data_IF_894066737747
#
_entry.id   IF_894066737747
#
_cell.length_a   1.000
_cell.length_b   1.000
_cell.length_c   1.000
_cell.angle_alpha   90.00
_cell.angle_beta   90.00
_cell.angle_gamma   90.00
#
_symmetry.space_group_name_H-M   'P 1'
#
loop_
_entity.id
_entity.type
_entity.pdbx_description
1 polymer ?
#
# COMPACT_ATOMS: atom_id res chain seq x y z
N UNK A 1 5.21 -15.21 0.30
CA UNK A 1 5.87 -14.25 1.07
C UNK A 1 6.40 -13.94 2.09
N UNK A 2 7.82 -13.73 1.64
CA UNK A 2 9.17 -13.70 2.20
C UNK A 2 10.10 -12.84 2.84
N UNK A 3 9.85 -12.63 3.73
CA UNK A 3 10.96 -11.46 4.92
C UNK A 3 12.53 -11.62 4.54
N UNK A 4 12.95 -10.74 4.72
CA UNK A 4 14.43 -10.69 4.82
C UNK A 4 14.75 -11.05 6.54
N UNK A 5 15.75 -11.94 6.62
CA UNK A 5 15.73 -12.48 8.07
C UNK A 5 16.07 -11.81 8.87
N UNK A 6 16.39 -10.44 8.78
CA UNK A 6 16.75 -9.57 9.79
C UNK A 6 15.67 -9.15 10.51
N UNK A 7 14.04 -9.78 10.21
CA UNK A 7 13.10 -9.18 10.06
C UNK A 7 12.60 -9.97 11.51
N UNK A 8 13.05 -11.43 11.56
CA UNK A 8 12.54 -12.06 12.26
C UNK A 8 13.64 -11.89 13.62
N UNK A 9 14.31 -11.32 13.64
CA UNK A 9 15.64 -11.35 14.71
C UNK A 9 15.12 -10.08 15.46
N UNK A 10 14.71 -8.83 14.41
CA UNK A 10 14.16 -7.72 15.04
C UNK A 10 12.58 -7.50 15.85
N UNK A 11 11.89 -8.52 15.11
CA UNK A 11 10.37 -8.51 15.75
C UNK A 11 10.55 -9.27 17.20
N UNK A 12 11.58 -10.02 17.54
CA UNK A 12 12.01 -11.00 18.55
C UNK A 12 12.83 -9.94 19.74
N UNK A 13 13.37 -8.75 19.08
CA UNK A 13 14.05 -8.18 19.97
C UNK A 13 12.91 -7.24 20.47
N UNK A 14 11.70 -6.66 19.91
CA UNK A 14 10.60 -5.83 19.88
C UNK A 14 9.88 -6.20 20.54
N UNK A 15 9.82 -7.64 20.93
CA UNK A 15 8.80 -8.11 21.39
C UNK A 15 9.12 -8.24 23.02
N UNK A 16 10.79 -8.48 23.22
CA UNK A 16 11.20 -8.57 24.30
C UNK A 16 10.98 -7.41 24.91
N UNK A 17 11.02 -6.49 23.90
CA UNK A 17 10.89 -4.88 24.44
C UNK A 17 9.54 -4.64 25.10
N UNK A 18 8.22 -5.19 24.16
CA UNK A 18 7.07 -4.72 24.67
C UNK A 18 6.62 -5.29 25.56
N UNK A 19 6.91 -6.77 26.06
CA UNK A 19 7.08 -7.20 27.48
C UNK A 19 7.53 -6.37 28.56
N UNK A 20 8.14 -5.76 28.29
CA UNK A 20 8.81 -4.87 29.57
C UNK A 20 7.77 -3.52 29.86
N UNK A 21 7.42 -3.64 31.20
CA UNK A 21 6.39 -2.40 31.44
C UNK A 21 6.61 -0.97 31.67
N UNK A 22 7.78 -0.85 30.62
CA UNK A 22 8.52 1.05 30.43
C UNK A 22 7.74 0.97 28.73
N UNK A 23 7.04 1.89 28.84
CA UNK A 23 5.95 2.56 26.90
C UNK A 23 6.91 2.98 26.94
N UNK A 24 8.09 4.01 27.68
CA UNK A 24 8.88 5.17 26.80
C UNK A 24 9.90 4.14 26.19
N UNK A 25 10.86 2.94 26.11
CA UNK A 25 11.32 2.81 25.59
C UNK A 25 11.00 2.43 24.04
N UNK A 26 9.59 2.01 24.45
CA UNK A 26 9.07 1.93 22.69
C UNK A 26 8.81 2.56 22.00
N UNK A 27 8.45 3.79 22.76
CA UNK A 27 8.08 5.07 21.85
C UNK A 27 8.92 5.38 21.45
N UNK A 28 10.48 5.54 22.11
CA UNK A 28 11.79 5.90 21.96
C UNK A 28 11.73 4.97 20.48
N UNK A 29 12.44 3.91 20.64
CA UNK A 29 12.53 2.77 19.39
C UNK A 29 11.78 3.16 18.09
N UNK A 30 10.46 3.03 18.30
CA UNK A 30 9.40 3.98 17.35
C UNK A 30 9.89 4.83 16.19
N UNK A 31 10.07 5.94 17.18
CA UNK A 31 10.83 7.02 16.75
C UNK A 31 12.24 7.14 16.38
N UNK A 32 13.07 6.47 16.69
CA UNK A 32 14.70 6.48 16.26
C UNK A 32 15.35 5.88 15.53
N UNK A 33 14.61 4.08 15.64
CA UNK A 33 15.28 3.08 14.01
C UNK A 33 14.09 3.13 13.75
N UNK A 34 14.34 3.10 12.21
CA UNK A 34 13.47 3.00 10.58
C UNK A 34 13.26 1.84 10.58
N UNK A 35 13.91 0.77 10.83
CA UNK A 35 13.34 -0.28 10.78
C UNK A 35 12.41 -0.77 12.21
N UNK A 36 12.61 -0.54 13.53
CA UNK A 36 12.03 -0.89 14.30
C UNK A 36 10.61 0.16 13.84
N UNK A 37 10.43 1.13 13.49
CA UNK A 37 8.80 2.16 13.18
C UNK A 37 8.30 1.11 12.18
N UNK A 38 9.17 0.45 11.32
CA UNK A 38 8.68 -0.25 10.32
C UNK A 38 8.10 -1.21 10.73
N UNK A 39 8.52 -2.45 11.86
CA UNK A 39 8.19 -3.71 11.92
C UNK A 39 6.72 -3.33 13.23
N UNK A 40 6.95 -2.07 14.08
CA UNK A 40 6.35 -2.02 15.15
C UNK A 40 4.64 -1.50 14.31
N UNK A 41 4.60 -0.75 12.64
CA UNK A 41 3.70 -0.98 12.10
C UNK A 41 3.18 -1.96 11.40
N UNK A 42 3.50 -3.26 11.97
CA UNK A 42 3.64 -4.34 11.32
C UNK A 42 3.54 -4.37 9.48
N UNK A 43 4.41 -3.64 9.33
CA UNK A 43 4.68 -4.02 7.50
C UNK A 43 6.10 -4.79 7.56
N UNK A 44 5.95 -5.67 6.53
CA UNK A 44 6.79 -6.78 5.65
C UNK A 44 8.42 -5.93 5.91
N UNK A 45 9.46 -6.83 5.71
CA UNK A 45 10.57 -6.30 5.64
C UNK A 45 11.25 -6.70 4.10
N UNK A 46 11.23 -5.78 3.15
CA UNK A 46 11.95 -6.70 1.81
C UNK A 46 12.88 -6.02 1.56
N UNK A 47 13.46 -6.52 0.11
CA UNK A 47 14.42 -5.70 -0.57
C UNK A 47 13.57 -4.46 -0.95
N UNK A 48 13.71 -2.96 -0.82
CA UNK A 48 13.16 -2.39 -1.07
C UNK A 48 12.40 -1.55 0.00
N UNK A 49 11.98 -1.81 0.97
CA UNK A 49 11.54 -1.57 2.03
C UNK A 49 11.49 -0.01 2.23
N UNK A 50 10.42 0.48 2.31
CA UNK A 50 10.75 2.23 2.68
C UNK A 50 10.87 2.66 4.52
N UNK A 51 11.90 2.03 4.40
CA UNK A 51 12.45 2.53 6.05
C UNK A 51 12.10 3.49 6.23
N UNK A 52 11.75 4.32 7.67
CA UNK A 52 11.14 5.51 8.05
C UNK A 52 9.78 6.34 7.52
N UNK A 53 9.16 5.92 6.15
CA UNK A 53 7.81 6.02 5.89
C UNK A 53 6.45 5.58 6.47
N UNK A 54 5.86 6.57 6.83
CA UNK A 54 4.79 6.39 7.33
C UNK A 54 3.64 5.37 6.28
N UNK A 55 3.01 4.23 6.70
CA UNK A 55 2.08 3.61 5.87
C UNK A 55 0.41 4.48 5.95
N UNK A 56 -0.33 4.09 4.70
CA UNK A 56 -1.80 4.94 4.73
C UNK A 56 -2.76 3.87 6.11
N UNK A 57 -3.58 4.91 6.67
CA UNK A 57 -4.34 4.59 7.27
C UNK A 57 -5.37 3.46 6.78
N UNK A 58 -6.35 3.24 7.33
CA UNK A 58 -7.35 2.06 6.87
C UNK A 58 -8.43 3.57 5.71
N UNK A 59 -8.31 4.96 6.87
CA UNK A 59 -9.25 5.36 6.45
C UNK A 59 -8.82 6.01 5.13
N UNK A 60 -7.61 6.16 5.50
CA UNK A 60 -7.06 6.57 3.59
C UNK A 60 -6.53 5.50 2.50
N UNK A 61 -6.73 4.77 2.74
CA UNK A 61 -6.48 3.30 2.31
C UNK A 61 -7.98 3.64 1.35
N UNK A 62 -9.36 3.81 2.06
CA UNK A 62 -10.67 3.33 1.69
C UNK A 62 -10.99 4.74 0.83
N UNK A 63 -10.91 6.34 1.50
CA UNK A 63 -10.68 7.41 0.72
C UNK A 63 -10.14 7.26 -0.57
N UNK A 64 -8.80 6.84 -0.86
CA UNK A 64 -8.63 6.65 -2.31
C UNK A 64 -9.38 5.68 -3.09
N UNK A 65 -9.90 4.22 -2.57
CA UNK A 65 -10.89 3.53 -3.14
C UNK A 65 -11.94 4.12 -3.54
N UNK A 66 -12.40 4.66 -2.63
CA UNK A 66 -13.74 5.30 -3.18
C UNK A 66 -13.86 6.89 -3.65
N UNK A 67 -12.63 7.29 -4.52
CA UNK A 67 -12.71 8.51 -5.50
C UNK A 67 -13.22 7.88 -6.67
N UNK A 68 -13.86 8.94 -7.48
CA UNK A 68 -14.94 9.05 -8.80
C UNK A 68 -13.96 9.58 -9.59
N UNK A 69 -13.10 8.60 -10.42
CA UNK A 69 -12.40 9.16 -11.20
C UNK A 69 -12.55 9.71 -12.63
N UNK A 70 -13.97 9.16 -12.75
CA UNK A 70 -14.48 9.96 -14.09
C UNK A 70 -15.93 9.90 -14.23
N UNK A 71 -16.50 10.53 -15.67
CA UNK A 71 -18.43 10.12 -15.57
C UNK A 71 -18.86 9.20 -15.27
N UNK A 72 -18.31 7.55 -14.79
CA UNK A 72 -19.09 6.55 -14.98
C UNK A 72 -19.68 6.73 -13.76
N UNK A 73 -19.25 7.54 -12.38
CA UNK A 73 -19.66 7.27 -11.55
C UNK A 73 -19.35 6.10 -10.67
N UNK A 74 -18.21 5.25 -11.16
CA UNK A 74 -17.18 4.22 -10.84
C UNK A 74 -17.00 4.62 -9.66
N UNK A 75 -16.36 3.87 -8.25
CA UNK A 75 -15.62 4.38 -7.69
C UNK A 75 -14.24 3.51 -8.36
N UNK A 76 -12.85 4.11 -7.70
CA UNK A 76 -11.88 3.75 -8.41
C UNK A 76 -11.48 1.94 -8.02
N UNK A 77 -11.93 1.86 -6.64
CA UNK A 77 -12.29 0.45 -6.60
C UNK A 77 -13.14 -0.88 -7.33
N UNK A 78 -14.36 0.01 -7.76
CA UNK A 78 -15.16 -0.52 -7.82
C UNK A 78 -14.86 -0.88 -10.09
N UNK A 79 -13.68 0.26 -10.47
CA UNK A 79 -13.35 0.35 -11.74
C UNK A 79 -12.40 -0.91 -11.75
N UNK A 80 -11.12 -0.94 -10.91
CA UNK A 80 -10.70 -1.84 -10.69
C UNK A 80 -11.28 -3.26 -10.77
N UNK A 81 -12.23 -3.66 -9.48
CA UNK A 81 -12.72 -4.83 -9.90
C UNK A 81 -13.31 -5.30 -11.10
N UNK A 82 -14.07 -3.81 -11.69
CA UNK A 82 -15.01 -4.93 -13.02
C UNK A 82 -13.35 -5.20 -14.13
N UNK A 83 -12.25 -4.98 -13.81
CA UNK A 83 -11.08 -4.81 -14.46
C UNK A 83 -10.51 -6.40 -14.13
N UNK A 84 -10.55 -6.96 -12.84
CA UNK A 84 -10.18 -8.38 -12.62
C UNK A 84 -10.92 -9.12 -11.98
N UNK A 85 -12.25 -9.10 -12.35
CA UNK A 85 -13.06 -10.23 -11.36
C UNK A 85 -13.07 -11.57 -12.72
N UNK A 86 -12.56 -11.15 -13.86
CA UNK A 86 -12.35 -12.24 -15.05
C UNK A 86 -11.13 -12.89 -14.72
N UNK A 87 -9.99 -12.56 -13.99
CA UNK A 87 -8.75 -12.77 -13.92
C UNK A 87 -8.40 -13.79 -12.71
N UNK A 88 -9.53 -13.87 -11.70
CA UNK A 88 -9.40 -14.93 -10.47
C UNK A 88 -10.57 -16.01 -11.47
N UNK A 89 -10.88 -16.21 -12.24
CA UNK A 89 -11.93 -17.65 -12.44
C UNK A 89 -10.57 -18.80 -12.91
N UNK A 90 -11.10 -19.86 -11.60
CA UNK A 90 -10.39 -21.27 -12.21
C UNK A 90 -11.23 -22.02 -13.12
N UNK A 91 -10.12 -22.74 -13.69
CA UNK A 91 -10.74 -23.46 -15.17
C UNK A 91 -11.42 -24.53 -14.25
N UNK A 92 -11.72 -24.89 -13.03
CA UNK A 92 -12.48 -26.04 -12.76
C UNK A 92 -13.70 -26.05 -12.65
N UNK A 93 -14.15 -26.39 -13.93
CA UNK A 93 -15.66 -26.43 -14.14
C UNK A 93 -16.17 -27.22 -12.54
N UNK A 94 -17.53 -26.22 -12.25
CA UNK A 94 -17.92 -26.00 -10.87
C UNK A 94 -18.13 -25.13 -10.19
N UNK A 95 -16.71 -24.32 -9.88
CA UNK A 95 -16.91 -23.06 -8.87
C UNK A 95 -17.13 -21.45 -9.69
N UNK A 96 -18.23 -21.26 -9.58
CA UNK A 96 -18.89 -20.57 -10.59
C UNK A 96 -18.34 -18.90 -10.87
N UNK A 97 -17.36 -18.87 -9.68
CA UNK A 97 -17.17 -17.55 -9.35
C UNK A 97 -15.46 -17.42 -8.56
N UNK A 98 -14.30 -16.80 -9.56
CA UNK A 98 -12.88 -16.71 -8.41
C UNK A 98 -12.86 -15.87 -7.39
N UNK A 99 -12.00 -15.29 -6.90
CA UNK A 99 -12.12 -14.97 -5.98
C UNK A 99 -12.37 -13.78 -5.30
N UNK A 100 -12.04 -13.07 -6.64
CA UNK A 100 -12.99 -11.55 -6.77
C UNK A 100 -14.36 -11.47 -6.91
N UNK A 101 -15.10 -12.48 -6.83
CA UNK A 101 -16.65 -13.32 -7.20
C UNK A 101 -17.11 -12.81 -8.77
N UNK A 102 -17.95 -12.41 -8.83
CA UNK A 102 -18.65 -12.88 -10.07
C UNK A 102 -18.31 -11.43 -11.05
N UNK A 103 -17.98 -11.32 -12.31
CA UNK A 103 -18.03 -10.00 -13.00
C UNK A 103 -19.71 -9.16 -12.43
N UNK A 104 -18.88 -7.79 -12.45
CA UNK A 104 -19.99 -7.10 -11.58
C UNK A 104 -20.58 -6.63 -12.88
N UNK A 105 -22.12 -6.74 -12.56
CA UNK A 105 -23.25 -6.27 -13.56
C UNK A 105 -24.18 -5.52 -12.57
N UNK A 106 -25.36 -4.64 -13.67
CA UNK A 106 -26.09 -3.90 -12.91
C UNK A 106 -25.76 -2.21 -12.67
N UNK A 107 -26.93 -1.74 -11.71
CA UNK A 107 -26.44 -0.22 -11.49
C UNK A 107 -25.19 0.14 -10.59
N UNK A 108 -25.03 1.27 -10.97
CA UNK A 108 -23.60 1.83 -10.95
C UNK A 108 -23.59 1.95 -9.39
N UNK A 109 -24.43 2.48 -8.81
CA UNK A 109 -24.79 2.21 -7.08
C UNK A 109 -24.22 0.58 -6.55
N UNK A 110 -25.19 -0.01 -7.03
CA UNK A 110 -25.31 -1.57 -6.36
C UNK A 110 -23.19 -2.22 -6.90
N UNK A 111 -22.87 -2.02 -7.91
CA UNK A 111 -21.44 -2.10 -8.57
C UNK A 111 -20.69 -1.49 -7.37
N UNK A 112 -20.57 -0.42 -7.08
CA UNK A 112 -20.01 0.83 -5.81
C UNK A 112 -19.96 -0.07 -4.45
N UNK A 113 -21.46 -0.81 -4.25
CA UNK A 113 -21.60 -0.60 -2.32
C UNK A 113 -20.71 -2.91 -2.31
N UNK A 114 -20.82 -3.37 -3.40
CA UNK A 114 -20.05 -4.69 -3.62
C UNK A 114 -18.77 -4.70 -3.82
N UNK A 115 -18.49 -3.43 -4.39
CA UNK A 115 -16.95 -3.18 -4.43
C UNK A 115 -16.07 -2.63 -2.68
N UNK A 116 -17.04 -2.21 -2.15
CA UNK A 116 -16.91 -1.76 -0.94
C UNK A 116 -16.86 -3.02 -0.03
N UNK A 117 -17.59 -4.12 0.12
CA UNK A 117 -17.62 -5.46 0.60
C UNK A 117 -16.75 -6.01 0.41
N UNK A 118 -15.96 -6.00 -0.89
CA UNK A 118 -14.11 -6.41 -1.27
C UNK A 118 -13.03 -5.95 -0.30
N UNK A 119 -13.40 -4.51 -0.38
CA UNK A 119 -12.29 -3.31 0.28
C UNK A 119 -12.21 -3.93 1.81
N UNK A 120 -13.87 -4.16 2.58
CA UNK A 120 -13.41 -4.98 4.08
C UNK A 120 -13.05 -6.41 3.73
N UNK A 121 -13.45 -7.19 2.76
CA UNK A 121 -13.12 -8.44 3.01
C UNK A 121 -11.83 -8.73 2.96
N UNK A 122 -11.07 -8.00 1.98
CA UNK A 122 -9.45 -8.09 2.34
C UNK A 122 -8.88 -7.17 3.46
N UNK A 123 -9.42 -6.11 3.96
CA UNK A 123 -8.73 -5.33 4.80
C UNK A 123 -8.97 -6.02 6.45
N UNK A 124 -9.97 -6.61 6.32
CA UNK A 124 -10.42 -7.34 7.62
C UNK A 124 -10.05 -8.50 8.05
N UNK A 125 -9.32 -9.09 6.67
CA UNK A 125 -8.30 -10.19 6.43
C UNK A 125 -7.10 -10.06 6.13
N UNK A 126 -6.42 -8.98 6.12
CA UNK A 126 -4.94 -8.89 5.94
C UNK A 126 -4.01 -9.51 7.05
N UNK A 127 -3.22 -10.55 6.02
CA UNK A 127 -2.31 -11.09 6.81
C UNK A 127 -0.53 -10.59 6.73
N UNK A 128 -0.61 -9.68 5.32
CA UNK A 128 0.68 -9.27 5.08
C UNK A 128 0.17 -7.80 4.44
N UNK A 129 1.10 -7.15 5.03
CA UNK A 129 1.65 -5.58 4.44
C UNK A 129 2.85 -5.00 3.87
N UNK A 130 2.77 -4.49 3.34
CA UNK A 130 3.84 -4.42 2.63
C UNK A 130 4.20 -2.21 2.19
N UNK A 131 5.03 -1.98 3.01
CA UNK A 131 5.92 -0.62 2.32
C UNK A 131 7.07 -0.79 1.50
N UNK A 132 7.00 -0.22 0.03
CA UNK A 132 8.09 -0.25 -0.41
C UNK A 132 8.58 0.97 -1.39
N UNK A 133 9.27 0.74 -1.98
CA UNK A 133 9.71 2.13 -2.80
C UNK A 133 9.89 1.30 -4.02
N UNK A 134 9.30 1.73 -5.69
CA UNK A 134 9.62 1.52 -6.95
C UNK A 134 10.79 2.42 -7.38
N UNK A 135 11.33 2.67 -8.72
CA UNK A 135 11.84 3.21 -9.56
C UNK A 135 11.37 4.99 -9.27
N UNK A 136 11.95 6.13 -9.46
CA UNK A 136 11.26 7.12 -9.56
C UNK A 136 10.57 7.79 -8.64
N UNK A 137 10.52 7.68 -6.97
CA UNK A 137 10.29 7.80 -5.86
C UNK A 137 8.85 7.66 -5.60
N UNK A 138 8.50 6.47 -6.28
CA UNK A 138 6.78 6.17 -6.20
C UNK A 138 7.16 5.31 -5.20
N UNK A 139 6.24 5.64 -3.77
CA UNK A 139 6.00 4.32 -2.85
C UNK A 139 4.67 4.04 -2.93
N UNK A 140 4.57 2.79 -2.78
CA UNK A 140 3.57 1.67 -2.74
C UNK A 140 3.33 0.94 -1.19
N UNK A 141 2.55 1.12 -1.25
CA UNK A 141 1.76 0.01 0.08
C UNK A 141 0.74 -1.20 -0.81
N UNK A 142 1.11 -2.29 -0.16
CA UNK A 142 0.58 -3.27 -0.73
C UNK A 142 -0.64 -4.07 0.63
N UNK A 143 -1.47 -4.36 0.61
CA UNK A 143 -2.21 -5.18 1.43
C UNK A 143 -2.60 -6.58 1.17
N UNK A 144 -2.42 -7.74 1.87
CA UNK A 144 -2.65 -9.27 1.03
C UNK A 144 -3.32 -9.85 1.96
N UNK A 145 -4.40 -10.56 1.73
CA UNK A 145 -4.69 -12.11 2.86
C UNK A 145 -3.38 -13.24 2.49
N UNK A 146 -3.75 -13.98 3.47
CA UNK A 146 -3.01 -14.79 3.47
C UNK A 146 -2.86 -15.82 2.17
N UNK A 147 -4.01 -16.17 1.20
CA UNK A 147 -4.18 -16.35 -0.35
C UNK A 147 -3.29 -15.89 -1.21
N UNK A 148 -2.49 -14.71 -0.90
CA UNK A 148 -1.90 -14.02 -1.43
C UNK A 148 -2.28 -12.97 -2.64
N UNK A 149 -3.84 -12.44 -2.58
CA UNK A 149 -5.13 -11.60 -3.06
C UNK A 149 -4.75 -10.36 -2.26
N UNK A 150 -4.56 -9.65 -2.92
CA UNK A 150 -4.34 -8.21 -2.37
C UNK A 150 -4.97 -7.01 -2.69
N UNK A 151 -4.42 -5.85 -2.17
CA UNK A 151 -4.82 -4.29 -2.41
C UNK A 151 -3.52 -3.37 -2.82
N UNK A 152 -3.57 -2.80 -3.73
CA UNK A 152 -1.70 -1.65 -3.92
C UNK A 152 -2.51 -0.08 -3.73
N UNK A 153 -2.06 0.15 -3.11
CA UNK A 153 -1.95 2.09 -3.31
C UNK A 153 -0.71 2.43 -3.68
N UNK A 154 -0.59 3.74 -4.27
CA UNK A 154 0.79 4.69 -4.37
C UNK A 154 0.76 6.03 -4.14
N UNK A 155 1.77 6.54 -4.01
CA UNK A 155 2.05 8.39 -3.79
C UNK A 155 3.15 8.47 -4.93
N UNK A 156 2.86 9.22 -5.41
CA UNK A 156 3.97 9.64 -6.45
C UNK A 156 4.61 10.72 -5.82
N UNK A 157 6.00 10.40 -5.51
CA UNK A 157 6.77 11.93 -4.76
C UNK A 157 8.10 12.10 -5.25
N UNK A 158 8.24 11.51 -6.28
CA UNK A 158 8.92 12.48 -7.43
C UNK A 158 8.53 13.90 -7.95
N UNK A 159 7.38 14.11 -8.09
CA UNK A 159 6.90 15.63 -8.39
C UNK A 159 7.31 16.56 -6.99
N UNK A 160 7.24 15.93 -5.82
CA UNK A 160 8.06 17.24 -4.49
C UNK A 160 9.14 17.78 -4.97
N UNK A 161 9.96 17.04 -5.58
CA UNK A 161 11.21 17.67 -5.31
C UNK A 161 11.50 18.84 -6.25
N UNK A 162 10.27 18.44 -7.72
CA UNK A 162 10.97 19.26 -8.46
C UNK A 162 10.00 20.57 -8.67
N UNK A 163 9.07 20.88 -7.77
CA UNK A 163 8.19 22.21 -7.36
C UNK A 163 9.35 22.85 -6.05
N UNK A 164 10.16 22.48 -5.44
CA UNK A 164 11.22 22.71 -4.33
C UNK A 164 12.29 23.62 -5.12
N UNK A 165 12.68 22.86 -6.02
CA UNK A 165 13.65 23.41 -6.31
C UNK A 165 13.83 24.68 -7.97
N UNK A 166 12.45 25.12 -8.03
CA UNK A 166 12.17 26.41 -8.52
C UNK A 166 11.77 27.71 -8.30
N UNK A 167 13.09 28.14 -7.38
CA UNK A 167 13.67 29.36 -7.23
C UNK A 167 14.06 29.94 -8.27
N UNK A 168 13.46 30.93 -8.72
CA UNK A 168 13.97 31.85 -9.81
C UNK A 168 14.99 32.39 -9.41
N UNK A 169 15.76 32.72 -10.08
CA UNK A 169 17.33 33.11 -10.29
C UNK A 169 17.32 34.50 -9.50
N UNK A 170 18.33 34.33 -8.13
CA UNK A 170 18.51 35.50 -7.00
C UNK A 170 19.67 34.94 -6.76
N UNK A 171 20.63 35.79 -6.36
CA UNK A 171 21.98 34.79 -5.85
C UNK A 171 21.65 34.92 -3.79
N UNK A 172 21.35 33.73 -3.55
CA UNK A 172 21.51 33.72 -1.99
C UNK A 172 21.80 31.97 -1.79
N UNK A 173 22.65 31.83 -0.86
CA UNK A 173 22.75 30.85 -0.65
C UNK A 173 21.83 29.73 -0.40
N UNK A 174 21.83 28.25 -0.64
CA UNK A 174 20.49 28.03 -0.29
C UNK A 174 20.44 27.12 0.93
N UNK A 175 19.39 28.13 1.60
CA UNK A 175 19.16 27.44 2.98
C UNK A 175 18.81 25.93 2.43
N UNK A 176 19.81 25.25 3.21
CA UNK A 176 19.37 23.76 2.83
C UNK A 176 18.42 23.29 4.02
N UNK A 177 16.60 23.49 3.78
CA UNK A 177 15.74 23.31 4.37
C UNK A 177 15.85 21.42 4.53
N UNK A 178 15.70 20.82 5.50
CA UNK A 178 16.06 19.89 5.91
C UNK A 178 14.73 18.82 5.27
N UNK A 179 14.29 17.61 4.97
CA UNK A 179 13.10 17.04 4.45
C UNK A 179 11.95 16.89 5.53
N UNK A 180 12.91 16.69 6.84
CA UNK A 180 11.55 16.72 7.92
C UNK A 180 11.03 18.34 8.22
N UNK A 181 11.41 19.61 7.76
CA UNK A 181 10.97 20.83 7.52
C UNK A 181 10.19 21.05 6.53
N UNK A 182 10.63 20.20 5.21
CA UNK A 182 9.98 20.53 4.21
C UNK A 182 8.43 19.65 4.65
N UNK A 183 8.50 18.67 5.06
CA UNK A 183 6.95 17.97 5.62
C UNK A 183 6.33 18.27 6.12
N UNK A 184 6.79 18.88 7.02
CA UNK A 184 5.92 19.86 7.55
C UNK A 184 4.80 21.13 7.00
N UNK A 185 5.53 21.59 6.22
CA UNK A 185 5.04 22.78 5.52
C UNK A 185 4.43 22.32 3.71
N UNK A 186 4.58 21.18 3.31
CA UNK A 186 3.56 20.32 1.87
C UNK A 186 3.22 18.98 2.55
N UNK A 187 2.12 18.97 2.27
CA UNK A 187 0.87 17.99 2.70
C UNK A 187 1.44 16.97 2.31
N UNK A 188 1.59 15.49 2.84
CA UNK A 188 2.10 14.27 1.92
C UNK A 188 1.26 14.84 0.59
N UNK A 189 1.62 13.77 -0.44
CA UNK A 189 0.44 13.30 -1.70
C UNK A 189 -0.55 12.85 -0.63
N UNK A 190 -1.34 12.88 -1.78
CA UNK A 190 -2.80 11.94 -1.70
C UNK A 190 -2.42 10.52 -1.99
N UNK A 191 -2.62 9.23 -1.05
CA UNK A 191 -2.54 7.85 -1.48
C UNK A 191 -3.42 7.55 -2.68
N UNK A 192 -3.29 6.76 -3.42
CA UNK A 192 -3.93 6.36 -4.85
C UNK A 192 -4.15 5.22 -4.94
N UNK A 193 -5.59 4.35 -5.01
CA UNK A 193 -5.67 3.31 -5.82
C UNK A 193 -5.27 3.11 -6.68
N UNK A 194 -4.49 1.66 -6.61
CA UNK A 194 -3.88 0.95 -7.91
C UNK A 194 -4.63 0.03 -8.61
N UNK A 195 -5.13 -0.53 -7.53
CA UNK A 195 -5.96 -1.64 -7.99
C UNK A 195 -5.63 -3.20 -7.39
N UNK A 196 -6.54 -3.97 -7.75
CA UNK A 196 -6.21 -5.50 -6.83
C UNK A 196 -4.95 -6.61 -7.34
N UNK A 197 -4.69 -7.28 -6.61
CA UNK A 197 -3.06 -7.70 -6.84
C UNK A 197 -3.81 -9.20 -6.54
N UNK A 198 -3.11 -9.77 -7.40
CA UNK A 198 -3.31 -11.50 -7.41
C UNK A 198 -2.09 -11.93 -6.52
N UNK A 199 -2.16 -13.55 -6.07
CA UNK A 199 -1.05 -14.22 -5.71
C UNK A 199 0.17 -14.39 -7.03
N UNK A 200 1.09 -14.67 -6.26
CA UNK A 200 2.63 -14.86 -7.34
C UNK A 200 2.04 -16.16 -8.02
N UNK A 201 1.75 -16.45 -9.11
CA UNK A 201 2.14 -17.54 -10.16
C UNK A 201 3.17 -17.77 -10.04
N UNK A 202 3.81 -18.98 -10.16
CA UNK A 202 4.79 -19.62 -10.78
C UNK A 202 4.79 -19.72 -12.09
N UNK A 203 5.78 -19.05 -12.99
CA UNK A 203 6.12 -18.68 -14.01
C UNK A 203 4.72 -17.62 -15.12
N UNK A 204 4.27 -16.70 -14.16
CA UNK A 204 3.38 -15.83 -14.28
C UNK A 204 4.03 -14.96 -15.49
N UNK A 205 5.34 -14.60 -15.46
CA UNK A 205 5.73 -14.08 -16.54
C UNK A 205 5.87 -14.69 -18.13
N UNK A 206 6.03 -16.22 -17.66
CA UNK A 206 6.02 -16.65 -19.22
C UNK A 206 4.66 -17.26 -19.46
N UNK A 207 3.47 -16.85 -19.18
CA UNK A 207 1.97 -17.18 -19.78
C UNK A 207 1.67 -15.53 -19.87
N UNK A 208 2.47 -14.55 -19.70
CA UNK A 208 2.19 -13.20 -20.25
C UNK A 208 1.62 -12.09 -19.13
N UNK A 209 1.68 -12.76 -17.58
CA UNK A 209 1.10 -12.28 -16.46
C UNK A 209 1.87 -11.03 -16.11
N UNK A 210 1.79 -9.75 -16.08
CA UNK A 210 1.96 -8.45 -16.14
C UNK A 210 1.51 -8.10 -14.21
N UNK A 211 2.39 -8.33 -13.25
CA UNK A 211 2.19 -7.30 -11.84
C UNK A 211 1.83 -6.00 -12.12
#
# INVERSE_FOLDING_TARGET
MEELPAAAAERARLDALLSQPNQSIVERERIEIPLSKHLLHGLAYTVGSALGSDPPTREECLSAFLVLPNKSRLTAGARAWAKHAHRSQGDTEGESAGWWGKQPTGPVAGINERALLLFDKVMDNVSWRNLHWLPHQVLVYEARVEDGYGMRWSQDRGKLEVSAGKTQDGEGEPNTITSSELSAIVPEPPWIFRGFVEPMMENGHEVGWRH
#
